data_IF_602320697032
#
_entry.id   IF_602320697032
#
_cell.length_a   1.000
_cell.length_b   1.000
_cell.length_c   1.000
_cell.angle_alpha   90.00
_cell.angle_beta   90.00
_cell.angle_gamma   90.00
#
_symmetry.space_group_name_H-M   'P 1'
#
loop_
_entity.id
_entity.type
_entity.pdbx_description
1 polymer ?
#
# COMPACT_ATOMS: atom_id res chain seq x y z
N UNK A 1 1.02 -6.07 17.77
CA UNK A 1 -0.30 -5.39 17.94
C UNK A 1 -1.58 -5.92 18.15
N UNK A 2 -1.19 -6.99 19.24
CA UNK A 2 -2.39 -7.84 19.42
C UNK A 2 -2.68 -8.05 20.77
N UNK A 3 -1.42 -7.66 21.60
CA UNK A 3 -0.79 -7.96 23.50
C UNK A 3 -1.85 -6.78 24.03
N UNK A 4 -2.76 -6.26 23.47
CA UNK A 4 -2.98 -5.05 24.84
C UNK A 4 -4.38 -5.26 24.64
N UNK A 5 -4.99 -5.53 24.03
CA UNK A 5 -6.83 -5.64 23.77
C UNK A 5 -7.29 -6.71 24.52
N UNK A 6 -6.10 -8.19 24.66
CA UNK A 6 -6.71 -9.02 25.38
C UNK A 6 -6.47 -9.33 27.21
N UNK A 7 -5.49 -8.14 27.76
CA UNK A 7 -4.73 -8.28 29.14
C UNK A 7 -6.02 -7.49 29.96
N UNK A 8 -6.50 -6.47 29.08
CA UNK A 8 -7.69 -5.63 29.89
C UNK A 8 -9.03 -6.60 30.44
N UNK A 9 -9.34 -7.69 30.19
CA UNK A 9 -9.93 -8.58 30.85
C UNK A 9 -9.62 -9.76 31.39
N UNK A 10 -8.41 -10.12 31.15
CA UNK A 10 -7.35 -10.70 32.30
C UNK A 10 -7.31 -10.63 33.67
N UNK A 11 -7.31 -9.10 34.24
CA UNK A 11 -7.13 -8.39 35.19
C UNK A 11 -8.10 -8.30 36.32
N UNK A 12 -9.80 -8.46 35.78
CA UNK A 12 -10.85 -8.47 36.60
C UNK A 12 -11.26 -9.53 37.03
N UNK A 13 -11.09 -10.61 36.71
CA UNK A 13 -11.37 -12.33 37.32
C UNK A 13 -10.42 -12.78 38.08
N UNK A 14 -9.26 -12.53 38.81
CA UNK A 14 -8.70 -12.72 39.50
C UNK A 14 -8.49 -12.78 40.75
N UNK A 15 -10.00 -11.94 41.40
CA UNK A 15 -9.99 -12.10 42.72
C UNK A 15 -10.85 -12.97 43.43
N UNK A 16 -11.23 -13.67 43.13
CA UNK A 16 -11.88 -14.82 43.62
C UNK A 16 -10.96 -15.96 44.09
N UNK A 17 -10.47 -16.12 45.07
CA UNK A 17 -10.08 -17.81 45.65
C UNK A 17 -11.37 -18.08 46.51
N UNK A 18 -11.83 -19.28 46.72
CA UNK A 18 -12.66 -19.74 47.87
C UNK A 18 -11.54 -20.78 48.41
N UNK A 19 -11.46 -20.70 49.25
CA UNK A 19 -11.04 -21.86 50.33
C UNK A 19 -11.50 -22.85 50.39
N UNK A 20 -10.83 -24.06 49.80
CA UNK A 20 -11.53 -25.42 50.49
C UNK A 20 -10.84 -26.73 49.23
N UNK A 21 -10.06 -27.50 49.99
CA UNK A 21 -9.44 -28.43 49.22
C UNK A 21 -10.58 -29.49 49.20
N UNK A 22 -10.40 -29.87 47.81
CA UNK A 22 -11.37 -31.39 47.42
C UNK A 22 -11.20 -31.94 46.60
N UNK A 23 -11.10 -33.47 46.30
CA UNK A 23 -10.39 -34.10 45.28
C UNK A 23 -11.82 -33.70 43.51
N UNK A 24 -12.23 -33.12 43.49
CA UNK A 24 -13.22 -32.50 42.86
C UNK A 24 -12.66 -31.37 41.83
N UNK A 25 -11.54 -30.79 42.69
CA UNK A 25 -11.22 -29.18 41.93
C UNK A 25 -10.35 -29.65 40.49
N UNK A 26 -9.63 -30.88 40.81
CA UNK A 26 -8.61 -31.54 39.63
C UNK A 26 -9.65 -31.80 38.41
N UNK A 27 -10.39 -32.30 38.45
CA UNK A 27 -11.32 -32.60 37.02
C UNK A 27 -11.64 -30.96 36.45
N UNK A 28 -12.83 -30.07 37.44
CA UNK A 28 -13.00 -28.74 36.85
C UNK A 28 -12.18 -28.00 36.18
N UNK A 29 -10.36 -28.60 36.75
CA UNK A 29 -9.49 -26.80 36.25
C UNK A 29 -9.13 -27.94 34.93
N UNK A 30 -9.14 -29.17 34.94
CA UNK A 30 -8.50 -30.24 33.91
C UNK A 30 -9.53 -29.45 32.87
N UNK A 31 -11.09 -29.80 32.69
CA UNK A 31 -12.22 -29.22 31.50
C UNK A 31 -11.90 -27.90 31.38
N UNK A 32 -12.19 -26.93 31.93
CA UNK A 32 -11.75 -25.82 31.88
C UNK A 32 -10.52 -25.28 31.23
N UNK A 33 -9.47 -25.70 31.94
CA UNK A 33 -8.32 -25.86 30.64
C UNK A 33 -7.91 -26.05 29.60
N UNK A 34 -9.09 -27.16 29.50
CA UNK A 34 -9.19 -27.80 27.90
C UNK A 34 -10.35 -27.07 27.36
N UNK A 35 -10.92 -26.73 27.74
CA UNK A 35 -12.19 -25.41 26.99
C UNK A 35 -11.75 -24.26 26.66
N UNK A 36 -10.79 -23.76 27.36
CA UNK A 36 -9.92 -22.88 27.56
C UNK A 36 -8.86 -22.72 26.59
N UNK A 37 -8.16 -23.87 26.09
CA UNK A 37 -7.23 -24.54 25.31
C UNK A 37 -7.98 -24.60 23.60
N UNK A 38 -8.89 -25.27 24.04
CA UNK A 38 -9.47 -25.37 22.56
C UNK A 38 -10.26 -23.82 22.24
N UNK A 39 -10.81 -22.77 22.98
CA UNK A 39 -10.99 -21.71 22.82
C UNK A 39 -10.14 -20.37 22.19
N UNK A 40 -8.56 -20.59 22.55
CA UNK A 40 -7.72 -20.61 22.33
C UNK A 40 -6.68 -21.14 20.99
N UNK A 41 -6.93 -22.07 20.69
CA UNK A 41 -6.84 -23.08 20.00
C UNK A 41 -7.67 -22.80 18.43
N UNK A 42 -8.92 -22.32 18.47
CA UNK A 42 -9.86 -22.07 17.75
C UNK A 42 -9.47 -20.33 17.37
N UNK A 43 -9.20 -19.99 18.17
CA UNK A 43 -9.04 -17.97 18.26
C UNK A 43 -7.49 -17.82 17.75
N UNK A 44 -6.92 -18.79 18.17
CA UNK A 44 -5.18 -18.95 17.29
C UNK A 44 -5.75 -19.92 16.23
N UNK A 45 -6.41 -20.51 15.94
CA UNK A 45 -7.13 -21.59 14.58
C UNK A 45 -6.88 -20.02 13.28
N UNK A 46 -5.58 -19.86 12.69
CA UNK A 46 -5.45 -19.41 11.70
C UNK A 46 -6.24 -17.91 11.00
N UNK A 47 -5.77 -16.78 11.39
CA UNK A 47 -6.35 -16.03 10.32
C UNK A 47 -6.43 -16.53 9.09
N UNK A 48 -7.55 -16.88 8.43
CA UNK A 48 -7.48 -17.48 7.35
C UNK A 48 -6.73 -16.93 6.29
N UNK A 49 -5.91 -16.66 5.27
CA UNK A 49 -4.59 -16.34 4.48
C UNK A 49 -5.49 -15.86 3.17
N UNK A 50 -6.77 -16.48 2.93
CA UNK A 50 -7.78 -15.90 2.19
C UNK A 50 -8.45 -14.70 2.65
N UNK A 51 -8.88 -14.72 3.84
CA UNK A 51 -9.22 -13.27 4.25
C UNK A 51 -8.14 -12.16 4.06
N UNK A 52 -6.87 -12.23 3.83
CA UNK A 52 -5.82 -11.55 4.06
C UNK A 52 -5.87 -11.12 2.74
N UNK A 53 -5.56 -12.31 1.60
CA UNK A 53 -5.70 -11.79 0.05
C UNK A 53 -6.88 -11.56 -0.35
N UNK A 54 -8.19 -11.35 0.09
CA UNK A 54 -9.31 -10.44 -0.07
C UNK A 54 -9.38 -9.51 0.62
N UNK A 55 -8.75 -8.94 1.40
CA UNK A 55 -8.54 -7.36 2.23
C UNK A 55 -7.71 -6.74 1.18
N UNK A 56 -6.52 -7.54 0.63
CA UNK A 56 -5.68 -6.77 0.06
C UNK A 56 -6.61 -6.53 -1.66
N UNK A 57 -7.29 -7.32 -2.23
CA UNK A 57 -8.19 -6.93 -3.34
C UNK A 57 -9.07 -5.84 -3.37
N UNK A 58 -9.62 -5.84 -1.76
CA UNK A 58 -10.40 -4.88 -1.85
C UNK A 58 -10.10 -3.61 -1.14
N UNK A 59 -9.07 -3.55 -0.69
CA UNK A 59 -7.94 -2.47 -0.38
C UNK A 59 -7.74 -1.50 -1.44
N UNK A 60 -7.53 -2.22 -2.38
CA UNK A 60 -6.14 -1.90 -3.63
C UNK A 60 -7.53 -1.62 -4.74
N UNK A 61 -8.37 -2.18 -4.58
CA UNK A 61 -9.95 -1.73 -5.36
C UNK A 61 -10.19 -0.66 -4.88
N UNK A 62 -10.24 -0.09 -3.90
CA UNK A 62 -10.77 1.05 -2.85
C UNK A 62 -9.51 1.91 -3.52
N UNK A 63 -8.23 1.80 -3.35
CA UNK A 63 -6.64 2.60 -3.25
C UNK A 63 -7.62 3.21 -5.21
N UNK A 64 -7.47 1.98 -5.89
CA UNK A 64 -7.21 2.66 -7.48
C UNK A 64 -8.36 3.10 -8.19
N UNK A 65 -9.63 2.49 -7.53
CA UNK A 65 -11.17 3.08 -8.08
C UNK A 65 -10.98 4.44 -7.35
N UNK A 66 -10.77 5.14 -6.47
CA UNK A 66 -10.89 6.40 -6.26
C UNK A 66 -9.97 7.19 -6.96
N UNK A 67 -8.90 6.84 -6.85
CA UNK A 67 -8.07 7.41 -7.85
C UNK A 67 -8.08 7.78 -9.25
N UNK A 68 -8.11 6.70 -9.60
CA UNK A 68 -8.77 6.47 -10.95
C UNK A 68 -9.73 7.23 -11.67
N UNK A 69 -10.88 7.46 -10.92
CA UNK A 69 -11.65 8.07 -10.68
C UNK A 69 -11.72 9.40 -10.84
N UNK A 70 -10.83 10.24 -10.06
CA UNK A 70 -9.70 11.63 -10.14
C UNK A 70 -9.30 11.64 -11.89
N UNK A 71 -8.72 10.63 -11.98
CA UNK A 71 -7.90 10.64 -13.37
C UNK A 71 -8.68 11.09 -14.28
N UNK A 72 -9.78 9.55 -14.48
CA UNK A 72 -10.97 9.66 -15.39
C UNK A 72 -11.58 11.38 -15.08
N UNK A 73 -12.13 11.96 -14.05
CA UNK A 73 -12.65 13.08 -14.12
C UNK A 73 -11.55 14.53 -14.84
N UNK A 74 -10.19 14.40 -13.95
CA UNK A 74 -9.18 15.16 -15.05
C UNK A 74 -9.05 14.94 -16.62
N UNK A 75 -9.01 14.01 -17.16
CA UNK A 75 -8.59 13.62 -18.64
C UNK A 75 -10.47 13.85 -19.10
N UNK A 76 -11.30 13.27 -18.85
CA UNK A 76 -12.38 13.35 -19.65
C UNK A 76 -13.34 14.18 -19.15
N UNK A 77 -13.32 15.10 -18.19
CA UNK A 77 -13.77 16.38 -17.70
C UNK A 77 -13.97 17.79 -18.09
N UNK A 78 -13.26 17.82 -19.52
CA UNK A 78 -12.58 18.58 -20.36
C UNK A 78 -12.31 19.85 -19.68
N UNK A 79 -12.82 21.16 -19.76
CA UNK A 79 -11.62 22.55 -19.02
C UNK A 79 -12.21 22.45 -17.59
N UNK A 80 -13.09 21.75 -16.95
CA UNK A 80 -13.48 21.78 -15.53
C UNK A 80 -13.04 21.03 -14.90
N UNK A 81 -12.14 19.52 -15.59
CA UNK A 81 -11.56 18.74 -14.96
C UNK A 81 -9.67 18.82 -15.10
N UNK A 82 -9.63 19.42 -16.07
CA UNK A 82 -7.99 20.17 -16.03
C UNK A 82 -8.11 21.01 -15.05
N UNK A 83 -8.82 22.05 -14.88
CA UNK A 83 -8.47 22.77 -13.58
C UNK A 83 -8.81 22.39 -12.75
N UNK A 84 -8.88 20.93 -12.24
CA UNK A 84 -8.75 20.36 -10.92
C UNK A 84 -7.14 20.19 -10.63
N UNK A 85 -6.32 20.30 -11.23
CA UNK A 85 -5.21 21.24 -11.25
C UNK A 85 -4.44 19.11 -10.70
N UNK A 86 -2.93 19.06 -10.50
CA UNK A 86 -2.52 18.09 -10.17
C UNK A 86 -2.10 17.53 -8.69
N UNK A 87 -2.46 18.94 -7.44
CA UNK A 87 -2.32 19.08 -6.51
C UNK A 87 -3.69 18.43 -5.98
N UNK A 88 -4.90 18.58 -6.81
CA UNK A 88 -6.22 17.76 -6.58
C UNK A 88 -6.03 16.58 -6.48
N UNK A 89 -4.82 16.28 -7.56
CA UNK A 89 -4.92 14.88 -8.14
C UNK A 89 -4.23 13.92 -6.38
N UNK A 90 -3.36 14.60 -5.95
CA UNK A 90 -2.43 14.13 -4.64
C UNK A 90 -3.58 13.72 -3.55
N UNK A 91 -4.56 14.89 -3.41
CA UNK A 91 -5.45 14.73 -2.20
C UNK A 91 -6.04 13.54 -2.01
N UNK A 92 -6.81 13.51 -3.22
CA UNK A 92 -7.88 12.60 -4.01
C UNK A 92 -6.73 10.88 -3.73
N UNK A 93 -5.75 10.83 -4.69
CA UNK A 93 -5.08 9.79 -4.59
C UNK A 93 -4.49 9.19 -2.96
N UNK A 94 -4.24 10.44 -1.98
CA UNK A 94 -3.97 10.35 -0.84
C UNK A 94 -5.41 9.88 0.03
N UNK A 95 -6.58 10.37 0.14
CA UNK A 95 -7.93 10.01 0.54
C UNK A 95 -7.79 8.63 0.30
N UNK A 96 -7.64 8.41 -1.13
CA UNK A 96 -7.68 7.14 -1.48
C UNK A 96 -6.98 6.13 -0.58
N UNK A 97 -5.48 6.29 -0.89
CA UNK A 97 -5.11 5.16 0.29
C UNK A 97 -5.79 5.28 1.89
N UNK A 98 -5.77 6.55 2.19
CA UNK A 98 -6.09 6.46 3.81
C UNK A 98 -7.69 5.67 4.18
N UNK A 99 -8.27 5.78 2.89
CA UNK A 99 -9.78 5.24 3.12
C UNK A 99 -9.59 3.62 2.52
N UNK A 100 -8.53 3.09 1.91
CA UNK A 100 -8.40 1.60 1.80
C UNK A 100 -7.82 0.86 2.95
N UNK A 101 -6.80 1.76 3.39
CA UNK A 101 -6.36 1.06 4.87
C UNK A 101 -6.99 1.19 5.85
N UNK A 102 -8.06 1.74 6.07
CA UNK A 102 -9.46 1.86 7.34
C UNK A 102 -10.40 0.32 6.79
N UNK A 103 -10.53 0.38 5.48
CA UNK A 103 -11.03 -0.96 5.21
C UNK A 103 -10.37 -2.13 5.02
N UNK A 104 -9.25 -2.55 5.00
CA UNK A 104 -8.80 -3.57 4.75
C UNK A 104 -7.79 -3.99 5.96
N UNK A 105 -7.10 -2.91 6.39
CA UNK A 105 -5.92 -2.92 7.23
C UNK A 105 -5.75 -3.61 8.34
N UNK A 106 -6.94 -3.74 9.52
CA UNK A 106 -7.46 -4.78 10.23
C UNK A 106 -7.14 -6.38 9.70
N UNK A 107 -7.55 -6.45 8.54
CA UNK A 107 -7.37 -7.90 8.13
C UNK A 107 -6.54 -8.28 7.59
N UNK A 108 -5.66 -7.56 6.91
CA UNK A 108 -4.32 -7.86 5.83
C UNK A 108 -3.17 -7.43 6.21
N UNK A 109 -3.42 -6.23 6.90
CA UNK A 109 -2.25 -5.44 7.27
C UNK A 109 -1.95 -4.07 6.11
N UNK A 110 -3.27 -4.30 5.31
CA UNK A 110 -3.13 -3.20 4.11
C UNK A 110 -1.58 -3.21 3.43
N UNK A 111 -1.26 -3.95 3.12
CA UNK A 111 -0.14 -3.61 2.30
C UNK A 111 -0.13 -2.97 1.16
N UNK A 112 -0.97 -3.29 0.52
CA UNK A 112 -2.15 -2.33 -0.77
C UNK A 112 -0.82 -2.01 -1.90
N UNK A 113 0.44 -2.60 -1.72
CA UNK A 113 1.38 -2.28 -2.99
C UNK A 113 2.43 -3.67 -2.46
N UNK A 114 2.76 -4.03 -3.91
CA UNK A 114 4.43 -4.74 -4.09
C UNK A 114 5.57 -4.51 -3.53
N UNK A 115 5.50 -2.89 -3.81
CA UNK A 115 7.11 -2.60 -3.15
C UNK A 115 6.97 -2.33 -1.53
N UNK A 116 5.84 -2.01 -1.19
CA UNK A 116 5.47 -2.65 0.49
C UNK A 116 5.53 -3.77 1.19
N UNK A 117 5.28 -4.68 0.12
CA UNK A 117 5.11 -6.22 0.49
C UNK A 117 6.39 -6.83 0.54
N UNK A 118 7.30 -6.05 -0.39
CA UNK A 118 8.64 -6.84 -0.37
C UNK A 118 9.57 -5.94 0.87
N UNK A 119 9.10 -4.70 0.68
CA UNK A 119 9.89 -4.31 2.11
C UNK A 119 9.62 -4.91 3.91
N UNK A 120 8.13 -5.03 3.34
CA UNK A 120 8.13 -5.57 5.18
C UNK A 120 8.23 -7.10 4.91
N UNK A 121 8.33 -8.17 3.41
CA UNK A 121 9.06 -9.63 3.86
C UNK A 121 10.60 -9.59 4.27
N UNK A 122 11.24 -8.25 3.44
CA UNK A 122 12.99 -8.43 3.78
C UNK A 122 13.59 -7.39 5.46
N UNK A 123 12.46 -6.73 5.72
CA UNK A 123 12.79 -6.10 7.00
C UNK A 123 12.03 -6.00 8.09
N UNK A 124 10.39 -6.68 8.03
CA UNK A 124 9.94 -6.62 8.83
C UNK A 124 8.73 -7.97 9.45
N UNK A 125 9.56 -9.24 8.92
CA UNK A 125 9.77 -10.48 8.65
C UNK A 125 8.25 -10.76 8.21
N UNK A 126 7.58 -10.85 7.38
CA UNK A 126 6.39 -10.89 6.36
C UNK A 126 6.90 -11.88 5.29
N UNK A 127 6.16 -13.19 5.80
CA UNK A 127 6.44 -14.46 4.83
C UNK A 127 6.24 -14.55 3.63
N UNK A 128 7.81 -14.74 3.56
CA UNK A 128 8.14 -14.83 1.88
C UNK A 128 6.87 -15.92 1.07
N UNK A 129 6.76 -17.10 1.35
CA UNK A 129 5.76 -17.82 0.88
C UNK A 129 4.42 -17.20 0.17
N UNK A 130 4.15 -16.04 1.15
CA UNK A 130 2.77 -15.64 1.25
C UNK A 130 2.94 -13.82 0.10
N UNK A 131 4.39 -13.64 -0.29
CA UNK A 131 4.48 -12.55 -1.24
C UNK A 131 3.35 -12.93 -2.92
N UNK A 132 4.02 -13.51 -3.37
CA UNK A 132 3.29 -14.07 -4.76
C UNK A 132 1.82 -14.04 -4.68
N UNK A 133 0.85 -14.29 -3.09
CA UNK A 133 -0.23 -14.02 -3.23
C UNK A 133 -0.87 -12.79 -3.21
N UNK A 134 0.22 -12.10 -1.91
CA UNK A 134 -0.26 -10.43 -1.68
C UNK A 134 -0.16 -9.61 -3.13
N UNK A 135 1.07 -9.72 -3.75
CA UNK A 135 1.09 -9.16 -5.13
C UNK A 135 0.04 -9.65 -5.96
N UNK A 136 -0.63 -11.31 -6.13
CA UNK A 136 -1.57 -11.41 -6.92
C UNK A 136 -2.98 -11.00 -6.76
N UNK A 137 -3.67 -10.49 -5.39
CA UNK A 137 -4.24 -10.15 -4.96
C UNK A 137 -4.81 -8.93 -4.83
N UNK A 138 -3.41 -8.21 -5.09
CA UNK A 138 -3.33 -6.67 -5.36
C UNK A 138 -3.32 -6.00 -6.62
N UNK A 139 -2.57 -7.07 -7.53
CA UNK A 139 -3.09 -6.75 -8.83
C UNK A 139 -4.49 -6.95 -9.59
N UNK A 140 -5.12 -7.98 -8.59
CA UNK A 140 -6.71 -8.39 -8.94
C UNK A 140 -7.49 -7.34 -8.89
N UNK A 141 -7.16 -6.70 -6.99
CA UNK A 141 -8.05 -5.83 -6.87
C UNK A 141 -7.83 -4.29 -7.69
N UNK A 142 -6.47 -3.91 -8.27
CA UNK A 142 -6.37 -2.83 -9.23
C UNK A 142 -6.94 -3.31 -10.88
N UNK A 143 -7.24 -4.46 -11.03
CA UNK A 143 -7.83 -4.69 -12.67
C UNK A 143 -9.29 -4.76 -12.43
N UNK A 144 -9.95 -5.07 -11.42
CA UNK A 144 -11.05 -4.80 -10.95
C UNK A 144 -11.36 -3.19 -10.68
N UNK A 145 -10.75 -2.69 -10.01
CA UNK A 145 -10.77 -0.97 -10.14
C UNK A 145 -10.74 -0.85 -11.33
N UNK A 146 -10.05 -0.90 -12.79
CA UNK A 146 -10.23 -0.13 -13.72
C UNK A 146 -11.24 -0.45 -14.48
N UNK A 147 -11.67 -1.57 -14.30
CA UNK A 147 -12.60 -1.95 -14.73
C UNK A 147 -13.97 -1.72 -13.78
N UNK A 148 -14.06 -1.08 -13.10
CA UNK A 148 -15.40 -0.25 -12.05
C UNK A 148 -14.87 1.26 -12.72
N UNK A 149 -14.06 1.51 -12.65
CA UNK A 149 -13.70 2.97 -13.58
C UNK A 149 -14.41 3.14 -14.78
N UNK A 150 -13.77 2.38 -15.43
CA UNK A 150 -14.30 2.30 -17.53
C UNK A 150 -15.66 2.12 -16.89
N UNK A 151 -16.77 1.38 -16.35
CA UNK A 151 -17.81 1.23 -16.20
C UNK A 151 -18.60 2.65 -15.06
N UNK A 152 -18.32 3.16 -14.32
CA UNK A 152 -18.90 4.56 -13.67
C UNK A 152 -18.81 5.30 -15.03
N UNK A 153 -17.33 5.66 -15.52
CA UNK A 153 -17.14 7.16 -15.73
C UNK A 153 -17.54 6.79 -17.88
N UNK A 154 -18.24 5.98 -17.63
CA UNK A 154 -18.39 5.21 -19.25
C UNK A 154 -18.87 6.69 -20.25
N UNK A 155 -19.88 7.06 -20.07
CA UNK A 155 -20.55 8.38 -20.50
C UNK A 155 -19.62 9.48 -20.72
N UNK A 156 -18.81 9.78 -19.61
CA UNK A 156 -17.79 10.92 -19.99
C UNK A 156 -16.36 10.36 -20.94
N UNK A 157 -16.31 9.19 -20.95
CA UNK A 157 -15.02 8.68 -21.50
C UNK A 157 -15.33 8.59 -22.74
N UNK A 158 -16.33 8.21 -23.05
CA UNK A 158 -17.13 8.16 -24.45
C UNK A 158 -17.25 9.31 -25.29
N UNK A 159 -17.50 10.59 -24.78
CA UNK A 159 -17.56 11.75 -25.08
C UNK A 159 -16.12 12.50 -25.52
N UNK A 160 -15.75 12.20 -24.08
CA UNK A 160 -13.81 12.56 -24.59
C UNK A 160 -13.60 11.58 -25.74
N UNK A 161 -13.80 10.34 -25.71
CA UNK A 161 -13.07 9.73 -27.44
C UNK A 161 -13.45 9.96 -28.15
N UNK A 162 -15.16 10.12 -28.36
CA UNK A 162 -15.82 10.40 -29.92
C UNK A 162 -16.36 11.79 -30.19
N UNK A 163 -16.19 12.68 -28.87
CA UNK A 163 -16.68 14.15 -29.33
C UNK A 163 -15.44 15.27 -29.18
N UNK A 164 -14.74 15.24 -27.91
CA UNK A 164 -14.31 16.47 -27.56
C UNK A 164 -12.71 16.31 -28.24
N UNK A 165 -12.05 14.37 -28.09
CA UNK A 165 -10.89 14.48 -28.59
C UNK A 165 -11.17 13.36 -29.39
N UNK A 166 -11.42 12.94 -30.81
CA UNK A 166 -11.55 11.77 -31.47
C UNK A 166 -10.46 10.91 -31.35
N UNK A 167 -10.71 9.59 -30.74
CA UNK A 167 -9.47 8.44 -30.79
C UNK A 167 -10.05 7.33 -31.56
N UNK A 168 -9.50 7.64 -32.67
CA UNK A 168 -9.57 6.43 -33.70
C UNK A 168 -9.09 5.26 -33.09
N UNK A 169 -8.13 5.26 -32.85
CA UNK A 169 -7.29 3.96 -32.24
C UNK A 169 -6.39 4.20 -30.47
N UNK A 170 -7.49 3.63 -29.74
CA UNK A 170 -6.25 3.50 -28.54
C UNK A 170 -5.31 2.95 -28.16
N UNK A 171 -4.63 2.21 -29.31
CA UNK A 171 -3.35 1.46 -29.22
C UNK A 171 -2.65 2.49 -29.91
N UNK A 172 -3.01 3.50 -30.62
CA UNK A 172 -2.53 4.94 -31.59
C UNK A 172 -2.01 5.97 -30.50
N UNK A 173 -1.16 6.83 -30.79
CA UNK A 173 -0.67 7.74 -30.57
C UNK A 173 -1.89 8.91 -30.03
N UNK A 174 -2.86 8.55 -30.43
CA UNK A 174 -4.02 9.69 -30.11
C UNK A 174 -5.23 8.76 -28.89
N UNK A 175 -4.74 7.54 -29.06
CA UNK A 175 -5.12 7.01 -27.37
C UNK A 175 -4.51 6.97 -26.35
N UNK A 176 -2.91 7.99 -26.45
CA UNK A 176 -2.46 8.02 -25.09
C UNK A 176 -2.86 8.50 -23.87
N UNK A 177 -3.78 10.04 -24.65
CA UNK A 177 -4.10 10.88 -23.19
C UNK A 177 -5.23 10.23 -22.48
N UNK A 178 -6.14 9.72 -23.25
CA UNK A 178 -7.18 8.66 -22.52
C UNK A 178 -6.61 7.36 -21.83
N UNK A 179 -5.41 7.10 -22.17
CA UNK A 179 -5.05 5.75 -21.66
C UNK A 179 -4.58 6.51 -20.06
N UNK A 180 -4.32 7.80 -19.91
CA UNK A 180 -3.41 8.09 -18.71
C UNK A 180 -4.51 7.53 -17.70
N UNK A 181 -5.62 7.69 -17.90
CA UNK A 181 -7.07 7.29 -17.05
C UNK A 181 -6.44 6.13 -16.05
N UNK A 182 -5.68 5.21 -16.57
CA UNK A 182 -5.14 3.86 -16.24
C UNK A 182 -3.92 3.38 -15.79
N UNK A 183 -3.02 4.22 -16.76
CA UNK A 183 -1.61 3.88 -16.36
C UNK A 183 -0.82 5.08 -15.95
N UNK A 184 0.16 5.10 -15.49
CA UNK A 184 1.10 5.73 -15.37
C UNK A 184 2.56 6.05 -16.16
N UNK A 185 2.68 7.14 -16.62
CA UNK A 185 3.40 7.15 -18.19
C UNK A 185 4.43 7.92 -17.79
N UNK A 186 5.83 8.23 -18.06
CA UNK A 186 6.87 8.42 -17.90
C UNK A 186 7.57 9.24 -19.68
N UNK A 187 7.71 10.08 -19.80
CA UNK A 187 7.70 11.32 -19.11
C UNK A 187 5.82 11.62 -19.28
N UNK A 188 5.51 12.26 -18.23
CA UNK A 188 3.81 12.86 -18.25
C UNK A 188 3.51 12.97 -20.02
N UNK A 189 2.88 12.14 -20.33
CA UNK A 189 2.05 12.84 -22.06
C UNK A 189 1.59 14.41 -21.92
N UNK A 190 0.76 14.46 -21.25
CA UNK A 190 0.04 15.76 -20.57
C UNK A 190 1.13 17.04 -21.27
N UNK A 191 2.35 17.00 -20.03
CA UNK A 191 2.95 18.22 -19.52
C UNK A 191 4.45 18.22 -20.40
N UNK A 192 5.32 17.10 -20.04
CA UNK A 192 6.72 17.04 -21.13
C UNK A 192 6.21 16.43 -22.77
N UNK A 193 5.51 15.56 -22.66
CA UNK A 193 5.32 14.79 -23.99
C UNK A 193 5.82 13.61 -24.16
N UNK A 194 5.78 12.85 -25.06
CA UNK A 194 6.37 11.31 -24.78
C UNK A 194 6.88 11.17 -26.68
N UNK A 195 7.67 11.80 -27.45
CA UNK A 195 7.85 11.89 -28.30
C UNK A 195 9.81 11.72 -28.41
N UNK A 196 10.71 11.93 -29.32
CA UNK A 196 12.08 11.84 -28.94
C UNK A 196 12.40 13.31 -28.85
N UNK A 197 11.53 14.24 -28.79
CA UNK A 197 12.16 15.63 -28.35
C UNK A 197 11.79 15.51 -26.43
N UNK A 198 10.77 15.19 -25.72
CA UNK A 198 10.62 14.78 -24.77
C UNK A 198 11.66 14.09 -24.13
N UNK A 199 12.08 13.06 -24.54
CA UNK A 199 12.99 12.14 -24.14
C UNK A 199 14.42 12.66 -23.83
N UNK A 200 14.82 13.88 -24.49
CA UNK A 200 15.86 14.61 -24.45
C UNK A 200 15.87 15.68 -23.02
N UNK A 201 14.46 15.94 -22.97
CA UNK A 201 14.18 16.73 -21.73
C UNK A 201 14.43 16.03 -20.14
N UNK A 202 13.72 14.92 -20.28
CA UNK A 202 12.77 13.99 -19.30
C UNK A 202 13.60 12.42 -19.83
N UNK A 203 14.91 11.93 -19.92
CA UNK A 203 15.67 10.99 -20.69
C UNK A 203 15.37 9.80 -19.25
N UNK A 204 15.35 8.33 -19.44
CA UNK A 204 14.62 7.16 -18.65
C UNK A 204 15.19 6.96 -17.06
N UNK A 205 16.32 7.50 -17.36
CA UNK A 205 17.13 6.83 -16.24
C UNK A 205 16.74 8.06 -15.08
N UNK A 206 16.44 9.45 -15.22
CA UNK A 206 15.44 10.50 -14.06
C UNK A 206 14.53 9.98 -14.04
N UNK A 207 13.59 9.18 -15.18
CA UNK A 207 12.16 8.93 -14.50
C UNK A 207 12.63 8.00 -13.59
N UNK A 208 13.40 6.69 -13.95
CA UNK A 208 13.43 5.80 -13.30
C UNK A 208 14.14 5.79 -11.82
N UNK A 209 14.86 6.49 -11.95
CA UNK A 209 15.47 7.67 -10.39
C UNK A 209 14.59 8.45 -9.63
N UNK A 210 13.30 8.88 -10.50
CA UNK A 210 12.44 9.44 -9.56
C UNK A 210 11.53 8.44 -8.96
N UNK A 211 11.33 7.82 -9.97
CA UNK A 211 10.30 6.26 -8.96
C UNK A 211 10.99 5.79 -8.12
N UNK A 212 12.39 5.32 -8.08
CA UNK A 212 13.24 5.13 -6.91
C UNK A 212 13.50 5.70 -5.81
N UNK A 213 13.52 6.72 -5.56
CA UNK A 213 13.13 7.57 -4.83
C UNK A 213 12.28 7.95 -4.07
N UNK A 214 10.94 8.19 -4.62
CA UNK A 214 9.74 8.53 -4.37
C UNK A 214 8.98 7.57 -3.75
N UNK A 215 9.38 6.39 -4.52
CA UNK A 215 9.06 4.62 -3.76
C UNK A 215 9.80 4.85 -2.60
N UNK A 216 11.09 5.11 -2.69
CA UNK A 216 11.76 5.16 -1.04
C UNK A 216 11.42 6.16 0.19
N UNK A 217 11.05 6.74 -0.40
CA UNK A 217 10.86 7.78 0.42
C UNK A 217 9.00 7.90 1.05
N UNK A 218 8.55 7.36 0.17
CA UNK A 218 6.90 6.67 0.89
C UNK A 218 7.24 5.50 1.86
N UNK A 219 8.32 4.21 1.42
CA UNK A 219 8.47 3.03 2.48
C UNK A 219 9.38 3.62 3.38
N UNK A 220 9.90 4.85 3.62
CA UNK A 220 10.82 5.24 4.74
C UNK A 220 9.88 5.77 6.07
N UNK A 221 8.50 6.71 5.71
CA UNK A 221 7.57 6.81 6.28
C UNK A 221 6.60 6.26 6.47
N UNK A 222 6.53 5.56 5.48
CA UNK A 222 5.25 4.19 6.14
C UNK A 222 6.03 3.53 7.63
N UNK A 223 7.45 2.80 7.19
CA UNK A 223 7.64 2.29 8.51
C UNK A 223 7.93 3.13 9.56
N UNK A 224 8.28 4.69 9.40
CA UNK A 224 8.25 5.32 10.49
C UNK A 224 7.03 5.61 11.30
N UNK A 225 5.85 5.49 10.67
CA UNK A 225 4.61 6.27 11.01
C UNK A 225 3.92 4.43 11.46
N UNK A 226 4.32 3.63 11.47
CA UNK A 226 3.90 2.06 12.01
C UNK A 226 5.38 1.68 12.88
N UNK A 227 6.17 2.34 13.32
CA UNK A 227 7.17 1.71 14.17
C UNK A 227 6.64 1.69 15.32
N UNK A 228 7.20 0.65 15.82
CA UNK A 228 5.95 0.25 17.55
C UNK A 228 7.32 0.56 18.57
N UNK A 229 8.31 1.35 18.29
CA UNK A 229 9.70 1.67 19.15
C UNK A 229 9.15 3.08 19.72
N UNK A 230 7.99 4.09 18.89
CA UNK A 230 7.62 5.32 18.94
C UNK A 230 6.03 4.80 19.56
N UNK A 231 5.80 6.05 20.33
CA UNK A 231 4.12 5.61 20.92
C UNK A 231 3.37 5.96 19.90
N UNK A 232 2.65 4.93 19.69
CA UNK A 232 2.13 4.73 18.12
C UNK A 232 0.62 5.49 18.21
N UNK A 233 0.06 6.04 17.00
CA UNK A 233 -1.22 6.76 17.03
C UNK A 233 -2.02 6.17 15.76
N UNK A 234 -2.06 4.87 16.26
CA UNK A 234 -2.37 3.91 15.39
C UNK A 234 -3.74 4.29 14.62
N UNK A 235 -4.38 5.14 15.41
CA UNK A 235 -6.20 5.35 14.50
C UNK A 235 -5.77 6.07 13.58
N UNK A 236 -4.76 7.57 13.63
CA UNK A 236 -4.20 8.16 12.85
C UNK A 236 -3.58 7.77 11.71
N UNK A 237 -2.42 6.98 12.04
CA UNK A 237 -1.81 6.02 10.78
C UNK A 237 -2.00 5.80 9.87
N UNK A 238 -3.35 5.60 9.22
CA UNK A 238 -4.06 5.42 7.89
C UNK A 238 -4.10 6.87 7.19
N UNK A 239 -4.08 7.87 8.09
CA UNK A 239 -4.66 9.21 7.80
C UNK A 239 -3.43 9.90 7.16
N UNK A 240 -2.04 9.75 8.16
CA UNK A 240 -0.78 10.14 7.88
C UNK A 240 0.11 9.31 6.50
N UNK A 241 -0.28 7.95 6.53
CA UNK A 241 -0.19 7.53 5.13
C UNK A 241 -0.54 7.99 3.67
N UNK A 242 -1.34 8.25 3.72
CA UNK A 242 -2.49 9.35 2.73
C UNK A 242 -2.05 10.47 2.82
N UNK A 243 -1.68 11.60 3.89
CA UNK A 243 -0.88 12.47 3.57
C UNK A 243 0.70 12.42 3.04
N UNK A 244 1.05 11.78 3.19
CA UNK A 244 2.78 11.32 2.09
C UNK A 244 2.20 10.79 0.75
N UNK A 245 1.09 10.08 0.86
CA UNK A 245 0.78 10.33 -0.65
C UNK A 245 0.44 10.67 -1.40
N UNK A 246 -0.43 11.87 -0.89
CA UNK A 246 -0.85 13.19 -1.28
C UNK A 246 0.32 14.16 -1.78
N UNK A 247 1.19 14.07 -0.77
CA UNK A 247 2.36 14.74 -0.71
C UNK A 247 3.24 14.18 -2.68
N UNK A 248 3.48 13.48 -2.38
CA UNK A 248 4.63 12.68 -3.24
C UNK A 248 3.70 12.69 -4.62
N UNK A 249 2.05 11.96 -4.84
CA UNK A 249 1.45 12.30 -5.85
C UNK A 249 1.69 13.90 -6.06
N UNK A 250 0.99 15.11 -5.36
CA UNK A 250 1.13 15.93 -5.97
C UNK A 250 2.22 16.72 -6.14
N UNK A 251 3.52 16.30 -5.71
CA UNK A 251 4.63 16.81 -6.04
C UNK A 251 5.42 16.41 -7.38
N UNK A 252 5.38 15.17 -7.62
CA UNK A 252 5.81 14.28 -8.41
C UNK A 252 4.89 13.47 -9.55
N UNK A 253 3.44 13.95 -10.04
CA UNK A 253 3.14 13.51 -10.89
C UNK A 253 3.12 14.41 -12.09
N UNK A 254 3.49 16.03 -11.86
CA UNK A 254 3.68 16.21 -13.11
C UNK A 254 4.89 16.14 -14.04
N UNK A 255 5.95 15.22 -13.29
CA UNK A 255 6.87 13.97 -14.25
C UNK A 255 6.37 13.40 -14.64
N UNK A 256 5.89 12.47 -13.67
CA UNK A 256 5.82 10.57 -14.22
C UNK A 256 4.58 10.07 -13.66
N UNK A 257 3.44 10.94 -13.36
CA UNK A 257 2.65 10.56 -12.52
C UNK A 257 2.45 9.44 -11.06
N UNK A 258 3.27 9.59 -11.04
CA UNK A 258 4.11 8.99 -9.48
C UNK A 258 3.35 7.93 -8.98
N UNK A 259 3.74 6.96 -10.06
CA UNK A 259 3.33 5.10 -9.87
C UNK A 259 3.67 5.26 -8.42
N UNK A 260 4.36 5.10 -7.46
CA UNK A 260 4.48 4.20 -6.19
C UNK A 260 4.36 2.97 -6.24
N UNK A 261 4.39 1.95 -7.13
CA UNK A 261 3.55 1.24 -6.73
C UNK A 261 2.84 0.19 -8.29
N UNK A 262 3.71 -1.09 -8.08
CA UNK A 262 3.39 -1.58 -9.02
C UNK A 262 2.11 -2.55 -9.60
N UNK A 263 1.47 -2.82 -8.44
CA UNK A 263 -0.26 -3.22 -8.60
C UNK A 263 -0.98 -2.32 -9.33
N UNK A 264 -0.86 -0.86 -8.76
CA UNK A 264 -1.35 0.25 -8.76
C UNK A 264 -1.39 0.47 -10.41
N UNK A 265 -0.04 -0.11 -11.20
CA UNK A 265 -0.12 0.60 -12.51
C UNK A 265 -0.31 -0.59 -13.26
N UNK A 266 0.19 -2.25 -12.87
CA UNK A 266 0.38 -2.93 -13.81
C UNK A 266 -1.04 -3.54 -13.86
N UNK A 267 -1.95 -3.49 -12.88
CA UNK A 267 -3.51 -3.71 -12.61
C UNK A 267 -4.53 -3.39 -14.01
N UNK A 268 -4.24 -1.82 -13.72
CA UNK A 268 -5.40 -1.13 -14.76
C UNK A 268 -4.50 -1.18 -16.15
N UNK A 269 -3.36 -2.07 -16.66
CA UNK A 269 -2.80 -1.89 -17.53
C UNK A 269 -3.04 -3.48 -18.60
N UNK A 270 -3.50 -4.30 -17.34
CA UNK A 270 -4.12 -5.46 -17.49
C UNK A 270 -5.89 -5.26 -18.15
N UNK A 271 -6.36 -4.32 -17.99
CA UNK A 271 -7.73 -3.79 -18.19
C UNK A 271 -7.92 -3.02 -19.81
N UNK A 272 -6.85 -2.12 -19.66
CA UNK A 272 -6.47 -1.24 -20.62
C UNK A 272 -6.12 -2.50 -21.77
N UNK A 273 -5.81 -3.46 -21.91
CA UNK A 273 -5.69 -4.53 -23.35
C UNK A 273 -6.75 -5.17 -23.05
N UNK A 274 -7.75 -5.14 -22.71
CA UNK A 274 -9.02 -5.91 -22.80
C UNK A 274 -9.82 -4.72 -23.14
N UNK A 275 -10.02 -3.65 -23.03
CA UNK A 275 -10.67 -2.36 -24.13
C UNK A 275 -10.00 -1.83 -24.89
N UNK A 276 -9.14 -2.49 -25.56
CA UNK A 276 -8.28 -1.93 -26.87
C UNK A 276 -7.11 -0.92 -26.63
N UNK A 277 -6.32 -0.85 -25.74
CA UNK A 277 -5.43 -0.22 -25.67
C UNK A 277 -4.20 -0.32 -26.26
N UNK A 278 -3.84 -1.90 -26.40
CA UNK A 278 -2.65 -2.39 -27.30
C UNK A 278 -0.97 -2.02 -26.35
N UNK A 279 -0.92 -1.33 -27.60
CA UNK A 279 1.07 -1.13 -27.13
C UNK A 279 1.00 0.25 -25.92
N UNK A 280 -0.03 1.03 -25.91
CA UNK A 280 -0.03 2.17 -24.89
C UNK A 280 -0.54 1.36 -23.77
N UNK A 281 -1.31 0.28 -23.41
CA UNK A 281 -1.28 -0.44 -22.51
C UNK A 281 0.38 -1.00 -22.02
N UNK A 282 0.62 -1.75 -23.16
CA UNK A 282 1.86 -2.84 -22.79
C UNK A 282 2.31 -2.78 -23.61
N UNK A 283 3.50 -2.65 -24.13
CA UNK A 283 4.80 -1.48 -23.02
C UNK A 283 4.50 -0.28 -22.39
N UNK A 284 3.63 -0.07 -22.94
CA UNK A 284 3.35 1.32 -22.89
C UNK A 284 4.19 2.23 -23.88
N UNK A 285 3.93 3.69 -23.67
CA UNK A 285 4.30 4.58 -24.78
C UNK A 285 5.89 4.76 -24.04
N UNK A 286 7.18 4.62 -25.00
CA UNK A 286 8.28 4.49 -24.73
C UNK A 286 9.06 3.61 -23.84
N UNK A 287 8.37 2.59 -23.78
CA UNK A 287 8.13 1.23 -23.01
C UNK A 287 7.99 1.31 -21.21
N UNK A 288 7.71 2.38 -21.25
CA UNK A 288 7.51 3.07 -19.74
C UNK A 288 6.96 1.65 -18.58
N UNK A 289 6.74 0.99 -18.76
CA UNK A 289 6.22 -0.23 -17.89
C UNK A 289 7.76 -0.23 -16.99
N UNK A 290 8.49 -0.02 -17.24
CA UNK A 290 10.05 -1.02 -16.55
C UNK A 290 10.28 0.35 -15.45
N UNK A 291 9.81 1.85 -16.06
CA UNK A 291 10.26 2.59 -15.19
C UNK A 291 8.75 2.64 -14.17
N UNK A 292 7.37 2.54 -14.74
CA UNK A 292 6.19 3.04 -13.45
C UNK A 292 6.13 1.99 -13.15
N UNK A 293 6.25 0.62 -13.65
CA UNK A 293 5.90 -0.39 -12.66
C UNK A 293 6.54 -0.88 -12.15
N UNK A 294 7.85 -1.15 -12.49
CA UNK A 294 9.20 -2.57 -12.06
C UNK A 294 10.11 -1.23 -10.97
N UNK A 295 10.62 0.02 -11.42
CA UNK A 295 11.37 1.10 -10.13
C UNK A 295 10.88 0.72 -8.72
N UNK A 296 9.76 0.85 -8.79
CA UNK A 296 9.16 1.02 -7.15
C UNK A 296 9.53 -0.23 -6.34
N UNK A 297 9.39 -1.26 -7.21
CA UNK A 297 10.29 -2.70 -6.40
C UNK A 297 11.71 -2.54 -6.31
N UNK A 298 12.51 -1.58 -6.46
CA UNK A 298 13.83 -1.28 -6.59
C UNK A 298 13.80 0.20 -5.11
N UNK A 299 12.94 1.01 -5.49
CA UNK A 299 13.08 1.62 -4.19
C UNK A 299 12.12 1.49 -3.04
N UNK A 300 10.76 0.62 -2.90
CA UNK A 300 10.28 0.08 -1.99
C UNK A 300 11.61 -0.93 -0.64
N UNK A 301 12.51 -1.74 -1.10
CA UNK A 301 13.33 -2.11 -0.56
C UNK A 301 14.75 -1.35 0.21
N UNK A 302 14.60 -0.40 -1.30
CA UNK A 302 15.64 0.77 -0.21
C UNK A 302 15.55 1.55 0.79
N UNK A 303 14.11 1.83 0.48
CA UNK A 303 13.84 2.64 1.18
C UNK A 303 13.71 2.23 2.92
N UNK A 304 13.07 0.45 3.04
CA UNK A 304 13.25 0.13 4.39
C UNK A 304 14.81 -0.22 4.84
N UNK A 305 15.94 -0.40 3.82
CA UNK A 305 16.81 -0.81 4.48
C UNK A 305 17.27 0.71 4.79
N UNK A 306 17.61 1.57 4.22
CA UNK A 306 17.66 3.59 4.85
C UNK A 306 16.93 3.47 6.04
N UNK A 307 15.91 3.40 6.28
CA UNK A 307 14.92 3.32 7.27
C UNK A 307 15.67 2.97 8.44
N UNK A 308 15.80 1.53 8.46
CA UNK A 308 16.50 0.64 9.39
C UNK A 308 18.00 1.15 9.72
N UNK A 309 18.75 1.64 9.05
CA UNK A 309 20.01 1.91 9.07
C UNK A 309 20.22 3.19 9.72
N UNK A 310 19.43 4.42 9.54
CA UNK A 310 19.25 5.51 9.74
C UNK A 310 18.45 5.66 11.09
N UNK A 311 17.16 5.08 11.14
CA UNK A 311 16.73 5.59 12.23
C UNK A 311 16.28 4.78 12.99
N UNK A 312 15.32 3.35 12.41
CA UNK A 312 15.36 2.11 13.34
C UNK A 312 16.14 1.41 14.80
N UNK A 313 17.78 1.07 13.88
CA UNK A 313 18.42 1.22 14.70
C UNK A 313 19.06 1.61 15.88
N UNK A 314 18.62 2.95 15.96
CA UNK A 314 18.94 4.34 16.62
C UNK A 314 17.74 4.21 17.68
N UNK A 315 16.51 3.75 17.93
CA UNK A 315 15.55 3.80 18.59
C UNK A 315 15.90 2.68 19.72
N UNK A 316 15.06 3.18 21.07
CA UNK A 316 15.51 2.30 22.31
C UNK A 316 14.73 0.90 21.67
N UNK A 317 14.96 0.16 22.43
CA UNK A 317 13.84 -1.16 22.18
C UNK A 317 12.33 -1.16 22.85
N UNK A 318 11.40 -1.42 22.30
CA UNK A 318 9.89 -1.00 22.75
C UNK A 318 9.52 -1.24 24.31
N UNK A 319 9.07 0.36 24.70
CA UNK A 319 9.32 0.21 26.15
C UNK A 319 7.88 -0.12 26.24
N UNK A 320 7.32 -1.51 26.10
CA UNK A 320 6.19 -2.08 26.74
C UNK A 320 6.62 -2.87 27.92
N UNK A 321 5.27 -3.15 28.91
CA UNK A 321 5.15 -3.75 30.14
C UNK A 321 5.56 -5.56 30.21
N UNK A 322 6.37 -5.98 28.79
CA UNK A 322 6.79 -6.81 29.15
C UNK A 322 8.28 -7.27 28.45
N UNK A 323 8.98 -6.25 28.73
CA UNK A 323 10.30 -6.47 28.48
C UNK A 323 10.88 -6.21 29.68
N UNK A 324 11.49 -7.34 30.14
CA UNK A 324 12.45 -7.65 31.38
C UNK A 324 13.11 -6.04 31.81
N UNK A 325 13.54 -5.23 32.65
CA UNK A 325 14.13 -4.25 32.93
C UNK A 325 15.33 -5.08 32.57
N UNK A 326 16.59 -4.48 31.84
CA UNK A 326 17.76 -4.67 31.92
C UNK A 326 18.50 -4.87 32.86
N UNK A 327 18.75 -6.60 32.95
CA UNK A 327 19.41 -6.05 34.51
C UNK A 327 20.98 -5.53 35.10
N UNK A 328 20.84 -4.60 36.38
CA UNK A 328 21.93 -3.49 36.45
C UNK A 328 23.17 -4.43 35.86
N UNK A 329 23.56 -3.77 35.07
CA UNK A 329 24.72 -4.28 34.81
C UNK A 329 25.84 -4.25 36.01
N UNK A 330 25.63 -5.53 36.49
CA UNK A 330 27.00 -5.78 37.43
C UNK A 330 28.30 -5.54 37.28
N UNK A 331 28.98 -4.34 37.92
CA UNK A 331 29.77 -3.56 38.20
C UNK A 331 30.60 -4.94 37.89
N UNK A 332 31.48 -4.74 37.20
CA UNK A 332 33.11 -5.81 36.79
C UNK A 332 33.28 -5.54 38.25
N UNK A 333 33.67 -6.61 39.43
CA UNK A 333 34.35 -6.58 40.14
C UNK A 333 35.63 -6.62 39.67
N UNK A 334 36.63 -5.49 39.25
CA UNK A 334 38.09 -5.75 39.72
C UNK A 334 38.40 -6.47 40.44
N UNK A 335 38.76 -7.39 39.81
CA UNK A 335 39.83 -8.49 40.99
C UNK A 335 40.94 -8.54 39.92
N UNK A 336 42.00 -8.18 41.28
CA UNK A 336 43.43 -7.79 40.98
C UNK A 336 43.87 -6.76 40.30
#
# INVERSE_FOLDING_TARGET
MRSEWSVQVRTFLVRVRPKGGGTGDTQLQTSARDIFREEENMAVAEESWTKKYLGEVLGVFVLVFLGDSFVAYAVSGGKNGFLAGLLAAGFFWGFAVTLAIYACGAVSGAHLNPAVTLALALRRGFPWSKVPGYIGAQVVGAFLAAAGVSFVWNGLIYNYEHTAKPVIDRGGANGIESGLIFSANWPHPLLIGHNAAALQQDPWWVGAGTEIIITAILVITVLGIIEDRIPSAANVAPLAIGIVVAALVGLFAPIEMASLNPARDFGPRLWMLVIGYGSNAIPGPNFNIWVTTLMPLVGGPLGAYIYDMIVHQHLPVPVGPDVPEPAPERARARTT
#
